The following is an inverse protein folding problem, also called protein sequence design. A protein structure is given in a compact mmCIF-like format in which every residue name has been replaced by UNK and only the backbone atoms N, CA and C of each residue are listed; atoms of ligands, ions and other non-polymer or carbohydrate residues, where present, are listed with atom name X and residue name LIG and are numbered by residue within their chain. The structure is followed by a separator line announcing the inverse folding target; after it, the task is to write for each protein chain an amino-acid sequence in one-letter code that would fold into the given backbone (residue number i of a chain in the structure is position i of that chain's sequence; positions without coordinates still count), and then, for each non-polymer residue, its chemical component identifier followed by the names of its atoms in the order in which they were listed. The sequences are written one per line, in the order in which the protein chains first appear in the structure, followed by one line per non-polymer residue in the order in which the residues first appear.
data_IF_043156463687
#
_entry.id   IF_043156463687
#
_cell.length_a   1.000
_cell.length_b   1.000
_cell.length_c   1.000
_cell.angle_alpha   90.00
_cell.angle_beta   90.00
_cell.angle_gamma   90.00
#
_symmetry.space_group_name_H-M   'P 1'
#
loop_
_entity.id
_entity.type
_entity.pdbx_description
1 polymer ?
#
# COMPACT_ATOMS: atom_id res chain seq x y z
N UNK A 1 5.11 12.71 10.70
CA UNK A 1 6.06 11.17 10.99
C UNK A 1 5.17 10.28 10.28
N UNK A 2 5.54 9.14 9.50
CA UNK A 2 4.47 8.19 9.51
C UNK A 2 5.35 6.73 9.61
N UNK A 3 4.45 5.93 10.32
CA UNK A 3 4.77 4.44 10.33
C UNK A 3 4.00 3.15 10.70
N UNK A 4 4.20 2.48 9.92
CA UNK A 4 3.00 1.52 9.59
C UNK A 4 3.86 -0.02 9.51
N UNK A 5 3.27 -0.90 10.02
CA UNK A 5 4.16 -2.21 10.28
C UNK A 5 2.88 -3.43 9.58
N UNK A 6 3.46 -4.14 9.00
CA UNK A 6 2.29 -5.70 9.06
C UNK A 6 3.46 -6.88 9.14
N UNK A 7 2.84 -7.54 9.96
CA UNK A 7 3.14 -9.01 10.20
C UNK A 7 2.43 -10.57 10.22
N UNK A 8 3.36 -11.30 9.34
CA UNK A 8 2.42 -12.57 9.02
C UNK A 8 2.99 -13.89 10.89
N UNK A 9 1.97 -13.63 11.05
CA UNK A 9 1.87 -14.70 12.48
C UNK A 9 1.69 -16.16 11.96
N UNK A 10 1.51 -16.76 12.81
CA UNK A 10 1.16 -18.03 12.66
C UNK A 10 -0.30 -18.38 12.48
N UNK A 11 -1.49 -17.87 13.30
CA UNK A 11 -3.03 -17.60 13.33
C UNK A 11 -3.04 -16.62 12.16
N UNK A 12 -2.53 -15.70 11.22
CA UNK A 12 -2.77 -15.44 10.04
C UNK A 12 -1.60 -13.80 10.24
N UNK A 13 -2.49 -12.56 10.01
CA UNK A 13 -1.66 -11.28 9.78
C UNK A 13 -2.40 -10.40 10.56
N UNK A 14 -1.35 -9.37 11.18
CA UNK A 14 -1.35 -8.33 11.75
C UNK A 14 -0.71 -7.13 11.23
N UNK A 15 -1.97 -5.78 11.08
CA UNK A 15 -1.75 -4.45 10.59
C UNK A 15 -1.55 -3.56 11.62
N UNK A 16 -0.70 -2.48 11.75
CA UNK A 16 -0.70 -1.31 12.02
C UNK A 16 -0.29 -0.30 11.33
N UNK A 17 -1.04 1.19 11.81
CA UNK A 17 -0.76 2.27 11.18
C UNK A 17 -1.00 3.07 12.48
N UNK A 18 0.15 4.59 11.93
CA UNK A 18 -0.18 5.69 12.81
C UNK A 18 -0.97 6.63 11.50
N UNK A 19 -1.67 7.69 11.89
CA UNK A 19 -2.14 8.66 10.66
C UNK A 19 -1.73 9.93 11.34
N UNK A 20 -0.76 10.26 11.67
CA UNK A 20 -0.09 11.59 11.47
C UNK A 20 0.59 11.76 10.09
N UNK A 21 0.43 12.67 9.62
CA UNK A 21 0.74 12.86 8.09
C UNK A 21 0.67 14.19 7.78
N UNK A 22 2.54 14.62 7.00
CA UNK A 22 2.48 15.99 6.69
C UNK A 22 1.94 16.35 5.30
N UNK A 23 1.20 17.11 5.02
CA UNK A 23 0.31 17.35 3.88
C UNK A 23 1.03 18.72 3.33
N UNK A 24 2.44 19.34 4.05
CA UNK A 24 2.93 20.65 3.49
C UNK A 24 3.60 21.66 4.92
N UNK A 25 4.40 22.29 4.49
CA UNK A 25 5.13 23.05 5.63
C UNK A 25 3.93 23.64 6.26
N UNK A 26 4.18 23.58 7.38
CA UNK A 26 3.62 23.43 8.83
C UNK A 26 1.45 23.24 9.00
N UNK A 27 1.73 22.01 7.64
CA UNK A 27 0.60 21.35 7.81
C UNK A 27 0.31 19.80 8.75
N UNK A 28 0.13 19.50 9.61
CA UNK A 28 0.03 18.17 10.11
C UNK A 28 -1.12 17.87 10.68
N UNK A 29 -1.46 16.90 9.94
CA UNK A 29 -3.01 16.59 9.85
C UNK A 29 -3.01 14.81 10.12
N UNK A 30 -4.15 14.59 10.67
CA UNK A 30 -4.51 13.09 10.26
C UNK A 30 -5.45 12.69 9.18
N UNK A 31 -4.94 11.16 8.94
CA UNK A 31 -5.07 10.78 7.92
C UNK A 31 -5.27 9.20 8.22
N UNK A 32 -6.10 8.63 7.83
CA UNK A 32 -5.60 7.22 7.55
C UNK A 32 -4.86 6.56 6.56
N UNK A 33 -3.82 5.81 7.03
CA UNK A 33 -2.81 4.81 5.95
C UNK A 33 -3.38 3.22 6.02
N UNK A 34 -4.52 3.14 6.90
CA UNK A 34 -4.73 1.82 6.51
C UNK A 34 -6.01 1.32 5.68
N UNK A 35 -6.04 1.11 4.63
CA UNK A 35 -7.29 0.57 3.61
C UNK A 35 -7.62 -0.72 3.30
N UNK A 36 -9.05 -0.92 3.31
CA UNK A 36 -9.23 -2.37 3.31
C UNK A 36 -10.36 -2.47 2.06
N UNK A 37 -10.24 -3.50 1.05
CA UNK A 37 -10.63 -3.70 0.18
C UNK A 37 -11.09 -5.27 0.58
N UNK A 38 -12.37 -5.82 0.47
CA UNK A 38 -12.90 -7.15 0.80
C UNK A 38 -14.33 -7.24 -0.10
N UNK A 39 -14.48 -8.62 -0.41
CA UNK A 39 -15.55 -9.11 -0.88
C UNK A 39 -16.02 -10.67 0.70
N UNK A 40 -17.03 -10.69 0.96
CA UNK A 40 -16.99 -11.19 2.35
C UNK A 40 -16.74 -12.47 2.24
N UNK A 41 -16.49 -13.51 2.83
CA UNK A 41 -15.81 -15.30 2.29
C UNK A 41 -14.99 -15.22 1.58
N UNK A 42 -14.94 -14.49 0.54
CA UNK A 42 -13.82 -14.88 -0.71
C UNK A 42 -12.85 -14.04 -0.59
N UNK A 43 -12.45 -12.90 0.03
CA UNK A 43 -11.05 -11.72 -0.41
C UNK A 43 -11.05 -11.18 1.23
N UNK A 44 -9.77 -10.93 1.84
CA UNK A 44 -9.38 -9.07 2.74
C UNK A 44 -8.33 -9.19 2.22
N UNK A 45 -8.28 -7.49 1.60
CA UNK A 45 -6.93 -7.28 1.31
C UNK A 45 -6.87 -5.87 1.90
N UNK A 46 -5.76 -5.53 2.54
CA UNK A 46 -5.36 -4.80 3.36
C UNK A 46 -4.28 -4.05 3.06
N UNK A 47 -4.05 -2.56 2.48
CA UNK A 47 -3.05 -1.82 2.24
C UNK A 47 -2.58 -0.65 3.86
N UNK A 48 -1.46 -1.05 3.57
CA UNK A 48 -0.83 0.45 4.69
C UNK A 48 0.06 1.05 3.39
N UNK A 49 0.07 2.48 3.54
CA UNK A 49 0.98 3.41 2.68
C UNK A 49 1.47 4.55 3.48
N UNK A 50 2.69 5.10 2.85
CA UNK A 50 4.04 5.68 3.00
C UNK A 50 4.35 6.74 2.14
N UNK A 51 4.83 7.52 2.32
CA UNK A 51 5.49 8.50 1.45
C UNK A 51 4.42 9.93 1.25
N UNK A 52 4.55 10.21 0.04
CA UNK A 52 3.81 11.40 -0.24
C UNK A 52 2.73 11.46 -0.16
N UNK A 53 1.84 12.32 0.20
CA UNK A 53 0.42 11.99 0.77
C UNK A 53 -0.60 11.89 -0.48
N UNK A 54 -0.22 12.80 -2.04
CA UNK A 54 -0.96 13.25 -2.72
C UNK A 54 -1.02 11.96 -3.64
N UNK A 55 0.50 11.24 -3.94
CA UNK A 55 0.40 10.43 -4.55
C UNK A 55 -0.55 9.16 -3.46
N UNK A 56 -0.15 9.41 -2.96
CA UNK A 56 -0.93 8.17 -2.00
C UNK A 56 -2.36 7.67 -2.04
N UNK A 57 -3.23 9.45 -2.15
CA UNK A 57 -3.96 9.51 -2.05
C UNK A 57 -4.87 8.99 -3.44
N UNK A 58 -3.63 9.34 -4.23
CA UNK A 58 -4.20 9.18 -5.75
C UNK A 58 -4.25 7.68 -6.58
N UNK A 59 -3.49 7.36 -5.95
CA UNK A 59 -3.43 5.50 -5.79
C UNK A 59 -4.75 5.17 -5.25
N UNK A 60 -4.94 5.20 -3.94
CA UNK A 60 -6.12 4.38 -3.05
C UNK A 60 -7.63 5.21 -4.16
N UNK A 61 -7.65 6.36 -4.31
CA UNK A 61 -8.41 7.15 -5.64
C UNK A 61 -9.13 6.03 -6.42
N UNK A 62 -7.46 5.69 -7.45
CA UNK A 62 -7.97 4.84 -8.58
C UNK A 62 -8.30 3.19 -8.23
N UNK A 63 -7.65 2.64 -7.23
CA UNK A 63 -8.05 1.34 -7.00
C UNK A 63 -9.54 0.98 -6.76
N UNK A 64 -9.88 2.41 -5.88
CA UNK A 64 -11.55 2.24 -6.06
C UNK A 64 -12.03 2.42 -7.27
N UNK A 65 -11.62 4.04 -8.02
CA UNK A 65 -12.38 3.99 -9.02
C UNK A 65 -12.33 2.72 -9.78
N UNK A 66 -12.10 2.26 -10.11
CA UNK A 66 -11.31 0.58 -11.06
C UNK A 66 -12.31 -0.13 -10.65
N UNK A 67 -12.66 -0.39 -9.36
CA UNK A 67 -13.91 -1.43 -8.16
C UNK A 67 -15.10 -0.83 -8.95
N UNK A 68 -15.32 0.76 -8.53
CA UNK A 68 -16.54 0.99 -8.92
C UNK A 68 -17.12 1.19 -10.67
N UNK A 69 -16.18 0.96 -11.41
CA UNK A 69 -16.23 1.36 -12.91
C UNK A 69 -16.18 -0.15 -13.51
N UNK A 70 -15.86 -1.01 -12.66
CA UNK A 70 -16.38 -2.61 -13.11
C UNK A 70 -14.76 -2.86 -14.16
N UNK A 71 -13.44 -2.17 -14.14
CA UNK A 71 -12.54 -2.12 -14.83
C UNK A 71 -12.24 -3.95 -14.97
N UNK A 72 -11.67 -4.59 -16.16
CA UNK A 72 -11.43 -5.82 -16.14
C UNK A 72 -10.56 -5.99 -15.34
N UNK A 73 -9.47 -5.37 -14.37
CA UNK A 73 -8.40 -6.19 -13.61
C UNK A 73 -8.51 -5.17 -11.94
N UNK A 74 -9.05 -5.46 -11.37
CA UNK A 74 -8.73 -4.38 -10.12
C UNK A 74 -8.91 -5.77 -8.23
N UNK A 75 -8.56 -5.15 -7.42
CA UNK A 75 -8.09 -5.62 -6.39
C UNK A 75 -9.20 -6.94 -6.00
N UNK A 76 -10.68 -6.74 -6.90
CA UNK A 76 -11.68 -7.57 -6.39
C UNK A 76 -11.67 -8.51 -7.82
N UNK A 77 -10.96 -8.39 -8.60
CA UNK A 77 -10.31 -9.79 -9.75
C UNK A 77 -9.68 -10.15 -9.80
N UNK A 78 -8.01 -9.76 -8.97
CA UNK A 78 -7.07 -10.56 -9.30
C UNK A 78 -7.47 -11.65 -8.28
N UNK A 79 -6.51 -12.61 -8.90
CA UNK A 79 -6.30 -14.40 -8.27
C UNK A 79 -5.46 -14.36 -7.74
N UNK A 80 -4.22 -13.68 -7.51
CA UNK A 80 -3.57 -14.17 -5.67
C UNK A 80 -3.34 -12.42 -5.39
N UNK A 81 -2.77 -12.96 -4.15
CA UNK A 81 -2.26 -11.57 -3.21
C UNK A 81 -1.24 -10.98 -4.03
N UNK A 82 -0.24 -11.30 -4.72
CA UNK A 82 0.62 -11.24 -5.80
C UNK A 82 0.21 -10.43 -6.84
N UNK A 83 -0.40 -11.21 -7.72
CA UNK A 83 -1.17 -10.08 -8.78
C UNK A 83 -2.09 -8.70 -7.98
N UNK A 84 -2.35 -8.89 -6.40
CA UNK A 84 -2.50 -7.75 -6.25
C UNK A 84 -1.18 -6.54 -5.93
N UNK A 85 -0.51 -6.96 -5.34
CA UNK A 85 0.87 -6.67 -5.54
C UNK A 85 1.84 -5.65 -6.62
N UNK A 86 1.35 -6.86 -7.57
CA UNK A 86 1.56 -6.33 -9.14
C UNK A 86 0.45 -5.21 -9.55
N UNK A 87 -0.48 -5.18 -9.52
CA UNK A 87 -1.86 -3.97 -9.59
C UNK A 87 -1.44 -3.12 -8.71
N UNK A 88 -1.11 -3.02 -7.97
CA UNK A 88 -0.37 -1.70 -6.58
C UNK A 88 0.67 -1.05 -7.13
N UNK A 89 1.79 -1.95 -7.38
CA UNK A 89 3.16 -1.75 -8.18
C UNK A 89 2.40 -0.35 -9.58
N UNK A 90 1.78 -0.99 -10.58
CA UNK A 90 1.68 -0.96 -12.20
C UNK A 90 1.18 0.85 -11.61
N UNK A 91 -0.29 0.84 -10.47
CA UNK A 91 -0.73 2.06 -10.33
C UNK A 91 -0.02 2.97 -9.54
N UNK A 92 0.66 2.27 -8.70
CA UNK A 92 2.15 3.49 -8.15
C UNK A 92 3.00 4.34 -9.22
N UNK A 93 3.62 3.23 -10.34
CA UNK A 93 4.18 3.77 -11.67
C UNK A 93 3.82 4.76 -12.28
N UNK A 94 2.47 4.14 -12.54
CA UNK A 94 1.49 5.17 -13.73
C UNK A 94 1.15 6.51 -13.02
N UNK A 95 1.10 6.52 -11.58
CA UNK A 95 0.51 7.82 -10.94
C UNK A 95 2.01 8.92 -10.80
N UNK A 96 2.88 8.28 -10.40
CA UNK A 96 4.23 8.55 -10.48
C UNK A 96 4.86 9.32 -11.78
N UNK A 97 4.52 8.29 -12.94
CA UNK A 97 4.57 8.24 -14.15
C UNK A 97 3.77 9.95 -14.63
N UNK A 98 2.58 10.44 -13.88
CA UNK A 98 1.64 11.31 -14.56
C UNK A 98 2.02 12.68 -13.89
N UNK A 99 2.78 12.33 -12.80
CA UNK A 99 2.56 13.95 -11.44
C UNK A 99 3.98 13.71 -11.32
N UNK A 100 4.91 12.54 -11.18
CA UNK A 100 6.52 12.72 -10.28
C UNK A 100 7.19 13.97 -11.01
N UNK A 101 7.12 14.25 -12.45
CA UNK A 101 8.16 15.22 -12.63
C UNK A 101 7.83 16.81 -12.22
N UNK A 102 6.57 16.86 -12.02
CA UNK A 102 6.27 18.43 -11.41
C UNK A 102 6.33 18.43 -9.88
N UNK A 103 6.40 17.27 -9.32
CA UNK A 103 6.46 16.84 -7.51
C UNK A 103 7.97 17.38 -7.84
N UNK A 104 8.73 16.63 -8.19
CA UNK A 104 10.64 16.51 -7.98
C UNK A 104 10.84 18.17 -9.00
N UNK A 105 10.23 18.77 -9.77
CA UNK A 105 10.67 20.52 -10.26
C UNK A 105 10.16 21.41 -8.84
N UNK A 106 8.98 20.84 -8.22
CA UNK A 106 8.80 21.35 -7.25
C UNK A 106 9.78 21.45 -5.77
N UNK A 107 10.30 20.52 -5.64
CA UNK A 107 12.00 20.26 -4.90
C UNK A 107 11.27 19.51 -3.86
N UNK A 108 9.81 18.17 -4.32
CA UNK A 108 9.43 17.28 -2.80
C UNK A 108 9.82 16.19 -3.97
N UNK A 109 9.35 15.17 -2.70
CA UNK A 109 9.48 13.61 -3.16
C UNK A 109 7.83 13.31 -3.43
N UNK A 110 7.66 12.70 -4.81
CA UNK A 110 6.64 11.91 -5.16
C UNK A 110 6.63 10.17 -4.78
N UNK A 111 7.45 10.08 -3.95
CA UNK A 111 7.85 8.65 -3.41
C UNK A 111 6.74 8.26 -3.09
N UNK A 112 5.97 7.19 -3.11
CA UNK A 112 4.82 6.09 -2.15
C UNK A 112 6.35 4.86 -1.66
N UNK A 113 5.61 4.42 -0.60
CA UNK A 113 5.86 2.68 -0.58
C UNK A 113 4.32 2.35 0.10
N UNK A 114 4.02 1.10 -0.06
CA UNK A 114 2.53 0.51 0.28
C UNK A 114 3.34 -1.09 0.64
N UNK A 115 2.47 -1.11 1.96
CA UNK A 115 2.44 -2.60 2.19
C UNK A 115 1.13 -3.33 1.56
N UNK A 116 1.17 -4.26 0.92
CA UNK A 116 -0.01 -5.14 0.22
C UNK A 116 -0.12 -6.28 1.41
N UNK A 117 -0.99 -6.45 1.96
CA UNK A 117 -1.31 -7.91 3.15
C UNK A 117 -2.99 -8.05 2.59
N UNK A 118 -2.93 -9.97 2.90
CA UNK A 118 -4.48 -10.59 2.85
C UNK A 118 -4.48 -11.68 2.60
N UNK A 119 -5.74 -12.10 2.42
CA UNK A 119 -6.33 -13.28 1.65
C UNK A 119 -6.87 -13.72 0.86
N UNK A 120 -6.77 -14.15 -0.36
CA UNK A 120 -8.04 -14.42 -1.23
C UNK A 120 -8.42 -16.18 -1.03
N UNK A 121 -9.28 -16.57 -1.36
CA UNK A 121 -9.87 -17.78 -1.38
C UNK A 121 -9.43 -18.77 -1.82
N UNK A 122 -8.85 -19.84 -1.29
CA UNK A 122 -8.12 -20.75 -1.53
C UNK A 122 -6.74 -20.62 -1.54
N UNK A 123 -6.47 -19.26 -1.14
CA UNK A 123 -4.61 -18.80 -1.07
C UNK A 123 -4.25 -18.78 0.46
N UNK A 124 -2.96 -19.07 0.60
CA UNK A 124 -2.35 -18.85 2.10
C UNK A 124 -2.18 -17.09 2.23
N UNK A 125 -3.04 -16.84 3.82
CA UNK A 125 -2.49 -15.19 3.74
C UNK A 125 -0.80 -14.89 3.68
N UNK A 126 -0.84 -13.60 3.21
CA UNK A 126 0.61 -13.33 2.17
C UNK A 126 0.92 -11.57 2.53
N UNK A 127 1.89 -11.07 2.27
CA UNK A 127 2.60 -10.53 2.65
C UNK A 127 3.78 -9.29 1.75
N UNK A 128 3.19 -8.43 0.99
CA UNK A 128 4.41 -7.65 0.61
C UNK A 128 4.48 -6.25 0.59
N UNK A 129 5.37 -5.91 0.48
CA UNK A 129 5.83 -4.39 0.32
C UNK A 129 6.57 -4.39 -1.32
N UNK A 130 5.86 -3.15 -1.87
CA UNK A 130 5.72 -2.62 -3.20
C UNK A 130 6.48 -1.17 -2.98
N UNK A 131 7.68 -1.18 -3.25
CA UNK A 131 8.40 -0.32 -3.40
C UNK A 131 8.26 1.23 -5.17
N UNK A 132 8.55 2.23 -4.82
CA UNK A 132 8.30 3.77 -5.67
C UNK A 132 8.03 2.92 -6.91
N UNK A 133 9.11 1.87 -7.58
CA UNK A 133 9.25 2.00 -9.02
C UNK A 133 8.30 0.27 -9.07
N UNK A 134 7.65 0.17 -8.42
CA UNK A 134 6.19 -0.59 -8.60
C UNK A 134 6.81 -1.66 -8.45
N UNK A 135 7.87 -2.55 -8.32
CA UNK A 135 8.43 -3.96 -7.84
C UNK A 135 8.22 -4.23 -6.33
N UNK A 136 7.96 -4.79 -6.05
CA UNK A 136 8.22 -5.81 -4.30
C UNK A 136 9.19 -6.79 -3.94
N UNK A 137 8.82 -6.73 -2.10
CA UNK A 137 9.11 -8.04 -2.08
C UNK A 137 7.86 -8.64 -0.87
N UNK A 138 8.09 -9.97 -0.55
CA UNK A 138 7.10 -10.92 0.02
C UNK A 138 8.10 -11.08 1.41
N UNK A 139 7.71 -11.20 2.33
CA UNK A 139 7.65 -11.84 3.96
C UNK A 139 8.53 -13.27 3.88
N UNK A 140 9.60 -13.69 3.99
CA UNK A 140 9.95 -15.46 4.03
C UNK A 140 9.57 -16.24 6.06
N UNK A 141 10.40 -17.13 5.82
CA UNK A 141 10.07 -17.77 7.35
C UNK A 141 10.97 -17.18 8.34
N UNK A 142 12.33 -16.56 8.08
CA UNK A 142 13.16 -15.89 8.47
C UNK A 142 12.75 -13.92 8.79
N UNK A 143 11.94 -13.48 8.07
CA UNK A 143 11.37 -12.07 7.71
C UNK A 143 10.06 -11.85 8.11
N UNK A 144 9.40 -12.04 9.29
CA UNK A 144 7.94 -12.26 8.85
C UNK A 144 7.17 -10.64 9.18
N UNK A 145 7.81 -9.83 9.03
CA UNK A 145 7.13 -8.31 9.12
C UNK A 145 8.18 -7.67 8.31
N UNK A 146 7.23 -6.27 7.91
CA UNK A 146 7.54 -5.38 7.30
C UNK A 146 6.80 -4.29 7.42
N UNK A 147 8.04 -3.27 7.54
CA UNK A 147 7.59 -1.72 7.94
C UNK A 147 8.44 -0.60 6.49
N UNK A 148 7.15 0.05 6.86
CA UNK A 148 6.89 1.84 5.95
C UNK A 148 7.36 3.13 6.81
N UNK A 149 7.72 3.54 5.91
CA UNK A 149 7.63 4.76 6.71
C UNK A 149 9.29 5.00 7.82
N UNK A 150 8.96 5.67 8.50
CA UNK A 150 9.59 6.17 9.88
C UNK A 150 10.30 4.87 11.08
N UNK A 151 10.52 3.84 10.15
CA UNK A 151 10.83 2.48 10.31
C UNK A 151 12.40 2.29 11.75
N UNK A 152 13.31 3.49 11.33
CA UNK A 152 14.01 3.43 12.28
C UNK A 152 14.56 3.22 14.39
N UNK A 153 13.01 3.30 14.15
CA UNK A 153 13.07 3.89 15.86
C UNK A 153 12.31 2.64 16.76
N UNK A 154 11.85 1.77 15.22
CA UNK A 154 11.19 0.42 15.84
C UNK A 154 11.52 -0.60 15.50
N UNK A 155 12.98 -0.81 15.17
CA UNK A 155 13.41 -2.06 15.44
C UNK A 155 14.32 -2.03 16.44
#
# INVERSE_FOLDING_TARGET
MTYCLAAKVRDGLVFASDSRTNAGVDHVSTYSKMHIFGIDEERQIVLLSAGNLATTQAVIAKLKRDIRENASETLFTVRTLEDAADLVGRTVVYDMERHGSAVTQAGFSAEVTFIVGGQIYGGEPALYMVYPQGNYISTSKETRYLQIGEAKYGK
#
